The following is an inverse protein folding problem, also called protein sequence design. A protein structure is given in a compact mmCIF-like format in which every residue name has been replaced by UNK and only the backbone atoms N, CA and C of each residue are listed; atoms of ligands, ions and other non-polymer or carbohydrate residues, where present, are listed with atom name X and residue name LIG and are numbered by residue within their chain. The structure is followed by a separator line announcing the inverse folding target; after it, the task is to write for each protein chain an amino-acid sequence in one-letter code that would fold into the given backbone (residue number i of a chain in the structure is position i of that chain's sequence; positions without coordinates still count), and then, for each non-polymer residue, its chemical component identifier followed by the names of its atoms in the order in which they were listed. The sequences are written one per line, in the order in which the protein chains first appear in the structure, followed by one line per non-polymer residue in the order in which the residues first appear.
data_IF_421980539243
#
_entry.id   IF_421980539243
#
_cell.length_a   1.000
_cell.length_b   1.000
_cell.length_c   1.000
_cell.angle_alpha   90.00
_cell.angle_beta   90.00
_cell.angle_gamma   90.00
#
_symmetry.space_group_name_H-M   'P 1'
#
loop_
_entity.id
_entity.type
_entity.pdbx_description
1 polymer ?
#
# COMPACT_ATOMS: atom_id res chain seq x y z
N UNK A 1 -3.47 54.88 -5.15
CA UNK A 1 -3.56 54.03 -5.67
C UNK A 1 -2.39 53.33 -5.54
N UNK A 2 -1.58 53.57 -4.55
CA UNK A 2 -0.54 52.34 -4.46
C UNK A 2 -0.60 51.24 -3.39
N UNK A 3 -1.85 51.50 -2.77
CA UNK A 3 -2.32 50.32 -2.00
C UNK A 3 -2.77 48.94 -2.52
N UNK A 4 -3.46 49.50 -3.27
CA UNK A 4 -4.37 48.54 -3.87
C UNK A 4 -3.62 47.44 -5.08
N UNK A 5 -2.61 48.26 -5.60
CA UNK A 5 -1.24 47.75 -6.49
C UNK A 5 -0.53 46.43 -5.49
N UNK A 6 0.01 46.64 -4.09
CA UNK A 6 0.13 45.98 -3.04
C UNK A 6 -0.09 44.79 -2.74
N UNK A 7 -1.45 45.18 -2.51
CA UNK A 7 -2.78 44.02 -1.96
C UNK A 7 -2.73 43.08 -3.45
N UNK A 8 -2.93 43.54 -4.42
CA UNK A 8 -3.25 42.50 -5.57
C UNK A 8 -1.71 41.19 -5.81
N UNK A 9 -0.66 42.54 -5.21
CA UNK A 9 0.41 41.30 -5.47
C UNK A 9 0.99 40.49 -4.28
N UNK A 10 0.32 41.21 -3.33
CA UNK A 10 0.52 40.28 -1.97
C UNK A 10 -0.42 38.88 -2.32
N UNK A 11 -1.63 39.61 -2.89
CA UNK A 11 -2.49 38.24 -3.04
C UNK A 11 -2.06 37.27 -4.09
N UNK A 12 -1.17 37.63 -5.02
CA UNK A 12 -1.17 36.91 -6.54
C UNK A 12 0.54 36.02 -5.84
N UNK A 13 1.35 36.49 -5.11
CA UNK A 13 2.32 36.10 -4.66
C UNK A 13 2.00 34.79 -4.05
N UNK A 14 1.12 34.81 -2.61
CA UNK A 14 0.55 34.18 -1.69
C UNK A 14 -0.26 32.88 -2.37
N UNK A 15 -0.82 33.04 -3.83
CA UNK A 15 -1.69 32.27 -4.69
C UNK A 15 -0.37 31.02 -5.29
N UNK A 16 0.82 32.14 -5.68
CA UNK A 16 1.88 31.28 -6.19
C UNK A 16 3.04 30.28 -5.11
N UNK A 17 2.83 30.89 -3.42
CA UNK A 17 3.43 29.94 -2.93
C UNK A 17 2.60 28.74 -2.41
N UNK A 18 1.09 29.03 -2.45
CA UNK A 18 0.16 27.42 -2.10
C UNK A 18 -0.03 26.86 -3.59
N UNK A 19 -0.06 27.19 -4.48
CA UNK A 19 0.42 25.88 -5.76
C UNK A 19 1.61 25.50 -5.81
N UNK A 20 3.16 26.20 -5.09
CA UNK A 20 4.21 25.40 -5.40
C UNK A 20 3.95 24.58 -4.15
N UNK A 21 3.47 24.97 -2.60
CA UNK A 21 3.53 23.96 -1.64
C UNK A 21 2.28 22.93 -2.31
N UNK A 22 1.31 23.06 -3.10
CA UNK A 22 0.89 22.12 -2.70
C UNK A 22 1.16 20.80 -4.42
N UNK A 23 1.67 21.49 -5.12
CA UNK A 23 2.73 20.65 -5.82
C UNK A 23 3.90 19.91 -4.89
N UNK A 24 4.53 20.62 -4.39
CA UNK A 24 5.28 20.00 -3.51
C UNK A 24 4.93 18.51 -2.54
N UNK A 25 3.67 18.86 -2.12
CA UNK A 25 3.11 18.10 -1.37
C UNK A 25 2.80 16.79 -2.44
N UNK A 26 2.09 17.17 -3.24
CA UNK A 26 1.75 15.91 -4.01
C UNK A 26 3.09 15.06 -4.93
N UNK A 27 3.99 15.63 -5.14
CA UNK A 27 5.19 15.21 -5.37
C UNK A 27 5.80 13.63 -4.02
N UNK A 28 5.51 14.70 -2.73
CA UNK A 28 5.45 13.74 -0.93
C UNK A 28 5.30 12.68 -1.36
N UNK A 29 3.88 13.01 -1.83
CA UNK A 29 2.72 11.93 -1.32
C UNK A 29 3.06 10.59 -2.41
N UNK A 30 3.33 11.16 -3.65
CA UNK A 30 3.61 9.76 -4.56
C UNK A 30 4.75 9.37 -4.01
N UNK A 31 5.73 10.14 -3.62
CA UNK A 31 7.42 9.35 -3.19
C UNK A 31 6.96 8.28 -2.19
N UNK A 32 6.68 8.87 -1.06
CA UNK A 32 6.34 8.15 0.01
C UNK A 32 5.43 6.64 -0.13
N UNK A 33 4.21 7.05 -1.00
CA UNK A 33 3.02 5.77 -0.97
C UNK A 33 3.59 4.84 -2.10
N UNK A 34 4.64 5.25 -3.18
CA UNK A 34 5.20 4.46 -4.06
C UNK A 34 6.35 3.74 -3.40
N UNK A 35 7.26 4.26 -2.52
CA UNK A 35 8.05 3.30 -1.59
C UNK A 35 7.18 2.24 -0.82
N UNK A 36 6.11 2.72 -0.13
CA UNK A 36 4.93 1.78 0.41
C UNK A 36 4.63 0.36 -0.34
N UNK A 37 4.54 0.85 -1.28
CA UNK A 37 3.70 -0.04 -1.96
C UNK A 37 5.07 -0.97 -2.67
N UNK A 38 6.16 -0.35 -2.76
CA UNK A 38 7.51 -1.78 -2.96
C UNK A 38 7.72 -2.61 -2.27
N UNK A 39 8.07 -1.81 -1.05
CA UNK A 39 7.91 -2.33 0.66
C UNK A 39 6.93 -3.67 0.56
N UNK A 40 5.54 -3.52 0.58
CA UNK A 40 4.87 -4.67 0.44
C UNK A 40 4.88 -5.47 -0.36
N UNK A 41 5.23 -4.94 -1.53
CA UNK A 41 5.75 -6.44 -2.79
C UNK A 41 6.69 -7.19 -2.45
N UNK A 42 7.85 -6.76 -1.90
CA UNK A 42 8.89 -7.28 -1.36
C UNK A 42 8.42 -8.36 -0.11
N UNK A 43 7.70 -7.55 1.18
CA UNK A 43 7.07 -8.60 2.14
C UNK A 43 6.20 -9.88 1.35
N UNK A 44 5.53 -9.63 0.27
CA UNK A 44 4.68 -10.25 -0.03
C UNK A 44 5.29 -11.46 -1.03
N UNK A 45 6.38 -11.01 -1.30
CA UNK A 45 7.45 -12.20 -2.02
C UNK A 45 8.16 -13.37 -1.20
N UNK A 46 8.39 -12.57 0.00
CA UNK A 46 9.21 -13.01 1.18
C UNK A 46 7.72 -13.98 2.00
N UNK A 47 6.64 -13.56 2.11
CA UNK A 47 5.43 -14.42 2.37
C UNK A 47 5.15 -15.36 1.71
N UNK A 48 4.70 -15.48 0.51
CA UNK A 48 4.58 -16.37 -1.04
C UNK A 48 5.35 -17.47 -0.51
N UNK A 49 7.18 -17.69 -0.46
CA UNK A 49 7.95 -18.20 0.43
C UNK A 49 7.80 -19.32 1.57
N UNK A 50 7.18 -18.40 2.47
CA UNK A 50 6.79 -19.05 3.86
C UNK A 50 5.52 -20.01 3.57
N UNK A 51 4.71 -19.64 2.90
CA UNK A 51 3.90 -20.75 2.58
C UNK A 51 4.39 -21.95 1.16
N UNK A 52 5.29 -21.61 0.15
CA UNK A 52 5.68 -22.68 0.15
C UNK A 52 6.44 -23.95 0.78
N UNK A 53 7.41 -22.84 1.85
CA UNK A 53 8.23 -23.88 3.02
C UNK A 53 7.45 -24.74 3.63
N UNK A 54 5.91 -23.80 4.45
CA UNK A 54 5.16 -24.50 4.88
C UNK A 54 4.43 -25.89 4.11
N UNK A 55 4.15 -25.49 3.10
CA UNK A 55 3.59 -26.50 2.13
C UNK A 55 4.85 -27.85 1.96
N UNK A 56 5.90 -27.84 2.19
CA UNK A 56 6.62 -29.05 2.27
C UNK A 56 6.38 -29.71 3.24
N UNK A 57 6.66 -29.43 4.35
CA UNK A 57 6.14 -29.83 5.77
C UNK A 57 4.83 -30.53 5.78
N UNK A 58 3.66 -30.31 5.23
CA UNK A 58 2.36 -30.86 5.12
C UNK A 58 2.30 -32.17 4.44
N UNK A 59 3.04 -31.95 3.19
CA UNK A 59 3.36 -33.22 1.94
C UNK A 59 4.24 -33.87 2.74
N UNK A 60 5.08 -33.43 3.74
CA UNK A 60 6.26 -34.75 4.92
C UNK A 60 4.65 -35.60 5.00
N UNK A 61 4.49 -34.45 6.20
CA UNK A 61 3.14 -34.85 7.21
C UNK A 61 1.79 -36.43 6.59
N UNK A 62 1.47 -35.57 5.04
CA UNK A 62 0.43 -36.47 4.84
C UNK A 62 1.48 -37.95 3.78
N UNK A 63 2.77 -37.49 3.64
CA UNK A 63 3.36 -39.01 2.89
C UNK A 63 3.76 -39.56 4.00
N UNK A 64 3.75 -39.31 5.51
CA UNK A 64 4.05 -39.96 6.44
C UNK A 64 2.69 -40.86 7.00
N UNK A 65 1.99 -40.51 6.45
CA UNK A 65 0.00 -41.25 7.08
C UNK A 65 -0.49 -41.74 5.67
N UNK A 66 0.07 -41.85 4.57
CA UNK A 66 0.23 -42.78 3.48
C UNK A 66 0.80 -43.67 3.88
N UNK A 67 2.15 -44.06 4.27
CA UNK A 67 2.58 -45.33 5.16
C UNK A 67 1.92 -45.52 6.10
N UNK A 68 1.56 -45.10 6.83
CA UNK A 68 1.05 -45.62 8.23
C UNK A 68 1.91 -45.02 9.53
N UNK A 69 2.84 -44.25 8.88
CA UNK A 69 4.12 -43.82 10.20
C UNK A 69 3.41 -42.41 10.90
N UNK A 70 1.95 -42.34 10.76
CA UNK A 70 1.69 -40.92 11.61
C UNK A 70 0.51 -41.15 11.72
N UNK A 71 -0.63 -40.46 12.52
CA UNK A 71 -2.26 -40.56 12.32
C UNK A 71 -2.84 -39.52 11.05
N UNK A 72 -4.23 -39.93 10.86
CA UNK A 72 -4.71 -38.67 10.20
C UNK A 72 -4.70 -37.53 11.03
N UNK A 73 -4.96 -36.79 12.46
CA UNK A 73 -4.88 -36.24 12.99
C UNK A 73 -4.07 -35.54 12.93
N UNK A 74 -2.39 -35.56 13.08
CA UNK A 74 -0.98 -34.98 12.46
C UNK A 74 -0.90 -34.39 11.20
N UNK A 75 -1.32 -35.26 10.03
CA UNK A 75 -1.70 -35.35 8.80
C UNK A 75 -2.26 -34.10 8.81
N UNK A 76 -3.64 -34.15 8.94
CA UNK A 76 -4.76 -32.65 9.32
C UNK A 76 -4.10 -31.69 9.65
N UNK A 77 -3.57 -32.06 10.77
CA UNK A 77 -3.19 -30.17 11.65
C UNK A 77 -1.92 -29.65 10.95
N UNK A 78 -1.16 -30.86 10.40
CA UNK A 78 -0.16 -29.97 9.58
C UNK A 78 -0.44 -29.19 8.44
N UNK A 79 -1.97 -29.00 8.19
CA UNK A 79 -2.28 -28.04 7.67
C UNK A 79 -2.53 -26.83 7.63
N UNK A 80 -2.67 -27.07 9.20
CA UNK A 80 -3.24 -25.68 9.93
C UNK A 80 -2.11 -24.21 9.68
N UNK A 81 -0.74 -24.67 9.29
CA UNK A 81 0.40 -23.73 9.43
C UNK A 81 0.66 -23.42 7.90
N UNK A 82 -0.15 -23.73 7.19
CA UNK A 82 -0.45 -23.27 5.48
C UNK A 82 -1.35 -22.73 5.11
N UNK A 83 -2.42 -22.39 5.92
CA UNK A 83 -3.69 -21.65 5.92
C UNK A 83 -3.04 -20.47 6.85
N UNK A 84 -2.59 -20.63 8.08
CA UNK A 84 -2.30 -19.35 8.47
C UNK A 84 -0.77 -18.72 7.59
N UNK A 85 -0.01 -18.89 7.00
CA UNK A 85 1.01 -18.31 6.23
C UNK A 85 -0.39 -18.00 4.80
N UNK A 86 -1.33 -18.89 4.30
CA UNK A 86 -1.66 -18.11 3.61
C UNK A 86 -2.77 -17.05 3.61
N UNK A 87 -3.34 -16.81 5.16
CA UNK A 87 -3.94 -16.04 5.58
C UNK A 87 -3.30 -14.80 5.39
N UNK A 88 -2.08 -14.64 5.67
CA UNK A 88 -1.14 -13.72 6.24
C UNK A 88 -0.80 -13.02 4.49
N UNK A 89 -0.73 -13.90 3.59
CA UNK A 89 -0.08 -13.65 2.29
C UNK A 89 -1.83 -12.80 1.74
N UNK A 90 -2.90 -13.23 2.46
CA UNK A 90 -4.35 -12.12 1.36
C UNK A 90 -3.99 -11.32 2.22
N UNK A 91 -3.68 -11.11 3.33
CA UNK A 91 -3.63 -9.73 4.41
C UNK A 91 -2.62 -8.58 3.83
N UNK A 92 -1.78 -9.23 2.86
CA UNK A 92 -0.56 -8.26 2.39
C UNK A 92 -1.27 -7.91 1.24
N UNK A 93 -1.72 -9.01 0.41
CA UNK A 93 -2.84 -8.72 -1.12
C UNK A 93 -3.63 -7.21 -0.76
N UNK A 94 -4.02 -8.13 0.17
CA UNK A 94 -5.20 -6.37 0.68
C UNK A 94 -4.51 -5.30 0.76
N UNK A 95 -3.94 -5.51 1.98
CA UNK A 95 -2.64 -4.08 1.81
C UNK A 95 -2.02 -3.02 0.47
N UNK A 96 -1.85 -4.34 0.28
CA UNK A 96 -1.29 -3.52 -1.35
C UNK A 96 -2.39 -3.19 -2.35
N UNK A 97 -3.52 -3.67 -2.42
CA UNK A 97 -4.58 -3.24 -2.87
C UNK A 97 -5.02 -1.57 -2.56
N UNK A 98 -5.31 -1.66 -1.43
CA UNK A 98 -5.39 -0.35 -0.50
C UNK A 98 -4.24 1.16 -1.01
N UNK A 99 -3.28 0.50 -0.88
CA UNK A 99 -1.88 1.28 -1.24
C UNK A 99 -2.20 1.80 -2.50
N UNK A 100 -2.64 0.57 -3.79
CA UNK A 100 -2.04 1.33 -5.40
C UNK A 100 -3.22 2.27 -5.54
N UNK A 101 -4.78 2.57 -4.60
CA UNK A 101 -5.47 2.93 -4.84
C UNK A 101 -5.32 4.48 -3.93
N UNK A 102 -4.66 4.55 -2.87
CA UNK A 102 -4.28 5.22 -2.36
C UNK A 102 -2.82 6.28 -3.40
N UNK A 103 -2.24 5.26 -4.03
CA UNK A 103 -1.08 6.25 -4.87
C UNK A 103 -2.03 6.84 -6.33
N UNK A 104 -2.59 5.98 -6.63
CA UNK A 104 -3.64 6.28 -7.78
C UNK A 104 -4.14 7.70 -7.70
N UNK A 105 -4.84 8.12 -6.00
CA UNK A 105 -5.51 9.62 -5.93
C UNK A 105 -4.35 10.57 -5.37
N UNK A 106 -2.84 9.72 -5.39
CA UNK A 106 -2.18 11.11 -5.02
C UNK A 106 -1.42 11.18 -6.50
N UNK A 107 -1.66 10.65 -7.43
CA UNK A 107 -1.01 10.71 -8.71
C UNK A 107 -2.30 11.62 -9.81
N UNK A 108 -3.36 12.15 -8.97
CA UNK A 108 -4.32 12.51 -10.02
C UNK A 108 -5.62 12.80 -9.27
N UNK A 109 -6.24 12.03 -8.19
CA UNK A 109 -8.00 12.02 -7.43
C UNK A 109 -7.37 12.71 -6.38
N UNK A 110 -5.91 13.62 -5.94
CA UNK A 110 -5.85 14.56 -4.99
C UNK A 110 -5.95 15.86 -5.11
N UNK A 111 -6.27 16.49 -6.13
CA UNK A 111 -6.00 17.72 -6.31
C UNK A 111 -7.43 18.94 -5.88
N UNK A 112 -7.11 19.31 -4.50
CA UNK A 112 -7.49 20.14 -4.41
C UNK A 112 -7.34 21.66 -4.67
N UNK A 113 -7.64 21.65 -5.79
CA UNK A 113 -7.83 23.34 -5.69
C UNK A 113 -8.68 24.38 -4.99
N UNK A 114 -7.73 25.13 -4.19
CA UNK A 114 -7.96 25.56 -3.65
C UNK A 114 -9.41 26.76 -4.55
N UNK A 115 -10.64 27.06 -4.03
CA UNK A 115 -11.50 27.25 -5.16
C UNK A 115 -11.30 29.04 -5.22
N UNK A 116 -10.35 28.92 -5.98
CA UNK A 116 -10.34 30.29 -6.99
C UNK A 116 -11.52 31.22 -6.85
N UNK A 117 -11.68 32.01 -5.62
CA UNK A 117 -12.66 33.34 -5.34
C UNK A 117 -12.31 33.89 -6.60
N UNK A 118 -12.81 34.02 -7.65
CA UNK A 118 -13.11 34.47 -8.70
C UNK A 118 -14.01 36.21 -8.00
N UNK A 119 -13.42 37.35 -8.03
CA UNK A 119 -14.37 38.71 -7.31
C UNK A 119 -14.68 39.17 -9.13
N UNK A 120 -15.85 39.03 -9.10
CA UNK A 120 -16.00 40.32 -10.46
C UNK A 120 -15.67 41.89 -10.21
#
# INVERSE_FOLDING_TARGET
MNANLEGTRAASNMMIERYNQSVLNAVRDVAVNGTRLQTLNDEREMQAERVEATRFTQRAAEAAYQRGLTSRLQATEARLPVLAEEMSLLMLDSRRVLQSIQLMKSLGGGYQASPVVEKK
#
